data_IF_739263453485
#
_entry.id   IF_739263453485
#
_cell.length_a   1.000
_cell.length_b   1.000
_cell.length_c   1.000
_cell.angle_alpha   90.00
_cell.angle_beta   90.00
_cell.angle_gamma   90.00
#
_symmetry.space_group_name_H-M   'P 1'
#
loop_
_entity.id
_entity.type
_entity.pdbx_description
1 polymer ?
#
# COMPACT_ATOMS: atom_id res chain seq x y z
N UNK A 1 -7.71 -12.83 50.70
CA UNK A 1 -8.28 -12.33 49.26
C UNK A 1 -7.11 -11.28 48.81
N UNK A 2 -6.83 -12.00 47.37
CA UNK A 2 -5.86 -11.44 46.49
C UNK A 2 -6.15 -9.76 46.60
N UNK A 3 -4.79 -8.84 47.13
CA UNK A 3 -5.31 -7.56 47.81
C UNK A 3 -5.45 -6.82 46.41
N UNK A 4 -6.42 -5.98 46.67
CA UNK A 4 -6.87 -5.28 45.06
C UNK A 4 -5.90 -4.69 44.27
N UNK A 5 -4.22 -4.50 45.39
CA UNK A 5 -3.48 -3.81 44.37
C UNK A 5 -2.65 -4.92 43.55
N UNK A 6 -2.57 -6.50 44.13
CA UNK A 6 -2.61 -7.29 43.38
C UNK A 6 -3.17 -7.42 41.90
N UNK A 7 -4.12 -6.94 41.68
CA UNK A 7 -5.48 -7.24 40.83
C UNK A 7 -5.43 -6.18 39.89
N UNK A 8 -4.96 -4.81 40.21
CA UNK A 8 -4.39 -3.62 39.47
C UNK A 8 -3.25 -3.97 39.26
N UNK A 9 -2.24 -4.57 39.56
CA UNK A 9 -0.96 -4.81 38.49
C UNK A 9 -1.24 -6.04 38.03
N UNK A 10 -1.93 -6.76 38.10
CA UNK A 10 -2.19 -7.61 36.79
C UNK A 10 -2.69 -6.85 35.80
N UNK A 11 -4.02 -6.05 35.94
CA UNK A 11 -4.37 -5.53 34.83
C UNK A 11 -3.54 -4.23 34.13
N UNK A 12 -2.71 -3.92 34.97
CA UNK A 12 -2.11 -3.27 34.15
C UNK A 12 -0.89 -3.89 33.38
N UNK A 13 -0.11 -5.02 33.55
CA UNK A 13 0.36 -5.80 32.53
C UNK A 13 -0.62 -6.93 31.92
N UNK A 14 -1.37 -6.84 31.73
CA UNK A 14 -2.47 -7.04 30.86
C UNK A 14 -2.91 -6.14 29.77
N UNK A 15 -2.92 -5.01 30.14
CA UNK A 15 -3.12 -3.67 28.94
C UNK A 15 -1.77 -3.34 28.40
N UNK A 16 -1.09 -3.53 29.09
CA UNK A 16 0.73 -3.08 28.31
C UNK A 16 1.10 -4.58 27.48
N UNK A 17 0.46 -5.85 27.80
CA UNK A 17 0.52 -6.71 26.67
C UNK A 17 -0.71 -6.28 25.35
N UNK A 18 -1.42 -5.85 25.12
CA UNK A 18 -2.24 -6.00 24.68
C UNK A 18 -2.49 -4.88 23.65
N UNK A 19 -1.79 -3.76 24.59
CA UNK A 19 -0.97 -2.46 23.37
C UNK A 19 -0.03 -3.12 22.43
N UNK A 20 1.12 -3.96 23.40
CA UNK A 20 1.91 -4.64 22.80
C UNK A 20 1.52 -5.02 21.17
N UNK A 21 0.53 -6.11 21.58
CA UNK A 21 -0.08 -6.62 20.80
C UNK A 21 -0.71 -6.53 19.01
N UNK A 22 -1.45 -4.75 19.71
CA UNK A 22 -2.36 -4.13 18.93
C UNK A 22 -0.94 -3.25 17.77
N UNK A 23 -0.44 -2.96 18.55
CA UNK A 23 0.73 -1.96 17.74
C UNK A 23 1.38 -3.30 16.53
N UNK A 24 1.14 -4.55 17.30
CA UNK A 24 2.23 -5.30 16.28
C UNK A 24 0.93 -5.37 15.32
N UNK A 25 0.15 -5.85 15.68
CA UNK A 25 -1.29 -6.09 14.49
C UNK A 25 -1.44 -5.00 13.45
N UNK A 26 -1.38 -3.35 13.87
CA UNK A 26 -1.28 -2.94 13.42
C UNK A 26 -0.25 -2.74 12.16
N UNK A 27 1.12 -2.27 12.86
CA UNK A 27 2.56 -3.06 11.73
C UNK A 27 2.20 -3.90 10.74
N UNK A 28 1.81 -4.86 11.26
CA UNK A 28 1.50 -6.29 9.76
C UNK A 28 0.63 -5.53 8.93
N UNK A 29 -0.47 -4.99 9.49
CA UNK A 29 -1.61 -4.37 8.47
C UNK A 29 -1.46 -3.12 7.37
N UNK A 30 -0.45 -2.43 8.25
CA UNK A 30 0.08 -1.30 7.02
C UNK A 30 1.29 -2.35 6.39
N UNK A 31 2.30 -3.23 6.59
CA UNK A 31 3.15 -3.97 5.70
C UNK A 31 2.26 -4.62 4.36
N UNK A 32 1.42 -4.71 4.91
CA UNK A 32 0.37 -6.26 3.87
C UNK A 32 0.24 -5.32 3.44
N UNK A 33 -0.62 -3.89 3.21
CA UNK A 33 -1.34 -3.46 2.65
C UNK A 33 0.03 -1.87 1.64
N UNK A 34 0.81 -2.07 1.53
CA UNK A 34 2.21 -1.67 1.26
C UNK A 34 2.72 -2.87 0.12
N UNK A 35 2.76 -4.29 0.33
CA UNK A 35 2.73 -5.39 -0.14
C UNK A 35 2.18 -5.56 -1.28
N UNK A 36 0.98 -5.42 -0.63
CA UNK A 36 -0.61 -5.25 -1.94
C UNK A 36 -0.27 -4.01 -3.16
N UNK A 37 0.43 -3.01 -2.22
CA UNK A 37 -0.26 -1.68 -3.01
C UNK A 37 1.45 -1.86 -4.31
N UNK A 38 2.76 -2.18 -3.44
CA UNK A 38 3.37 -2.59 -4.54
C UNK A 38 3.42 -3.68 -5.46
N UNK A 39 2.80 -4.58 -4.92
CA UNK A 39 2.60 -6.08 -6.32
C UNK A 39 1.83 -4.88 -7.18
N UNK A 40 0.70 -4.38 -7.33
CA UNK A 40 -0.23 -3.83 -7.54
C UNK A 40 0.45 -3.13 -9.27
N UNK A 41 1.36 -2.40 -8.23
CA UNK A 41 2.15 -1.05 -8.95
C UNK A 41 3.17 -2.11 -10.33
N UNK A 42 3.74 -2.95 -9.71
CA UNK A 42 4.56 -3.86 -10.52
C UNK A 42 3.66 -4.43 -11.73
N UNK A 43 1.80 -5.07 -11.25
CA UNK A 43 1.36 -5.53 -12.58
C UNK A 43 0.97 -4.38 -13.19
N UNK A 44 0.47 -3.24 -13.26
CA UNK A 44 0.38 -2.25 -13.80
C UNK A 44 1.83 -1.74 -15.05
N UNK A 45 2.72 -1.89 -13.89
CA UNK A 45 4.11 -1.95 -15.05
C UNK A 45 4.56 -2.48 -16.15
N UNK A 46 4.33 -4.15 -15.86
CA UNK A 46 4.18 -5.17 -16.72
C UNK A 46 3.43 -5.38 -17.67
N UNK A 47 1.80 -5.03 -17.04
CA UNK A 47 0.67 -4.95 -18.44
C UNK A 47 1.25 -3.33 -19.71
N UNK A 48 1.73 -2.53 -19.18
CA UNK A 48 2.04 -1.56 -20.16
C UNK A 48 3.38 -1.81 -21.08
N UNK A 49 3.95 -3.19 -20.37
CA UNK A 49 5.42 -3.78 -21.19
C UNK A 49 4.72 -4.36 -22.33
N UNK A 50 3.99 -5.00 -21.49
CA UNK A 50 3.09 -6.20 -22.36
C UNK A 50 2.66 -5.57 -23.74
N UNK A 51 2.07 -4.58 -23.30
CA UNK A 51 1.22 -4.33 -25.11
C UNK A 51 2.48 -3.19 -25.50
N UNK A 52 3.16 -2.63 -25.22
CA UNK A 52 4.52 -1.98 -25.75
C UNK A 52 5.29 -3.23 -26.39
N UNK A 53 5.42 -4.33 -25.52
CA UNK A 53 6.24 -5.09 -26.20
C UNK A 53 8.14 -5.04 -26.08
N UNK A 54 7.55 -4.11 -25.45
CA UNK A 54 9.32 -3.66 -25.24
C UNK A 54 9.66 -3.33 -23.50
N UNK A 55 10.50 -3.59 -22.54
CA UNK A 55 10.95 -2.79 -21.09
C UNK A 55 11.08 -1.41 -21.38
N UNK A 56 10.28 -1.10 -20.19
CA UNK A 56 10.40 0.54 -20.09
C UNK A 56 11.40 0.69 -19.21
N UNK A 57 11.98 1.71 -19.46
CA UNK A 57 13.36 2.22 -18.33
C UNK A 57 13.36 3.05 -17.79
N UNK A 58 13.55 3.67 -16.07
CA UNK A 58 13.54 5.00 -15.66
C UNK A 58 13.73 6.36 -16.62
N UNK A 59 14.36 5.86 -17.24
CA UNK A 59 14.71 7.61 -18.79
C UNK A 59 13.21 7.84 -19.35
N UNK A 60 12.49 6.44 -19.71
CA UNK A 60 11.27 6.74 -20.35
C UNK A 60 10.13 7.01 -19.48
N UNK A 61 10.41 6.76 -18.13
CA UNK A 61 8.85 7.39 -17.17
C UNK A 61 8.43 8.86 -17.53
N UNK A 62 8.94 9.72 -18.21
CA UNK A 62 8.83 10.99 -18.30
C UNK A 62 7.97 11.24 -19.30
N UNK A 63 8.35 10.20 -20.60
CA UNK A 63 7.75 10.27 -21.60
C UNK A 63 6.20 9.31 -21.71
N UNK A 64 6.11 8.53 -20.58
CA UNK A 64 4.69 7.64 -20.64
C UNK A 64 4.21 8.94 -19.35
N UNK A 65 4.49 9.57 -18.87
CA UNK A 65 3.42 10.37 -18.31
C UNK A 65 2.96 11.71 -18.66
N UNK A 66 4.00 12.04 -19.61
CA UNK A 66 3.59 13.26 -20.91
C UNK A 66 2.31 12.50 -21.89
N UNK A 67 2.96 11.21 -22.37
CA UNK A 67 1.91 10.30 -23.16
C UNK A 67 0.24 10.40 -22.23
N UNK A 68 0.36 9.99 -21.19
CA UNK A 68 -0.71 9.98 -20.25
C UNK A 68 -1.61 11.01 -19.95
N UNK A 69 -0.64 11.82 -19.55
CA UNK A 69 -1.32 13.25 -19.49
C UNK A 69 -1.84 14.13 -20.58
N UNK A 70 -1.25 13.59 -21.97
CA UNK A 70 -1.99 14.06 -23.20
C UNK A 70 -3.33 13.65 -23.56
N UNK A 71 -3.17 12.21 -23.29
CA UNK A 71 -4.22 11.19 -23.11
C UNK A 71 -5.80 11.70 -22.35
N UNK A 72 -5.24 12.70 -21.13
CA UNK A 72 -6.38 13.38 -20.45
C UNK A 72 -6.72 14.48 -21.39
N UNK A 73 -5.68 15.45 -21.15
CA UNK A 73 -5.84 16.96 -21.97
C UNK A 73 -6.58 16.53 -23.23
N UNK A 74 -6.62 15.66 -23.97
CA UNK A 74 -7.55 15.49 -25.36
C UNK A 74 -8.97 14.88 -25.37
N UNK A 75 -9.52 14.42 -24.20
CA UNK A 75 -11.14 14.25 -24.27
C UNK A 75 -10.80 13.08 -22.52
N UNK A 76 -9.98 13.32 -21.88
CA UNK A 76 -10.31 12.00 -21.03
C UNK A 76 -10.00 10.36 -21.38
N UNK A 77 -9.47 10.09 -22.34
CA UNK A 77 -9.00 9.09 -22.98
C UNK A 77 -8.88 8.01 -22.12
N UNK A 78 -7.53 8.18 -21.09
CA UNK A 78 -7.78 7.15 -20.30
C UNK A 78 -8.34 6.64 -18.99
N UNK A 79 -8.73 8.15 -18.48
CA UNK A 79 -9.51 8.01 -17.52
C UNK A 79 -11.10 7.14 -18.23
N UNK A 80 -11.34 7.16 -18.91
CA UNK A 80 -12.60 6.54 -19.60
C UNK A 80 -12.54 5.22 -20.43
N UNK A 81 -11.13 4.72 -20.38
CA UNK A 81 -10.75 3.13 -20.59
C UNK A 81 -10.56 2.71 -19.19
N UNK A 82 -10.53 3.37 -18.38
CA UNK A 82 -10.24 2.62 -16.65
C UNK A 82 -11.35 3.14 -15.93
N UNK A 83 -12.25 3.41 -16.46
CA UNK A 83 -13.89 3.88 -15.87
C UNK A 83 -15.01 3.01 -16.42
#
# INVERSE_FOLDING_TARGET
MASIDERLEKLKKQKEELKAKEKKLLAQKASAERKKRTKRLIEVGAAVESVLKQPIEKEDLPKLINFLEQQEERGNYFSKAMK
#
